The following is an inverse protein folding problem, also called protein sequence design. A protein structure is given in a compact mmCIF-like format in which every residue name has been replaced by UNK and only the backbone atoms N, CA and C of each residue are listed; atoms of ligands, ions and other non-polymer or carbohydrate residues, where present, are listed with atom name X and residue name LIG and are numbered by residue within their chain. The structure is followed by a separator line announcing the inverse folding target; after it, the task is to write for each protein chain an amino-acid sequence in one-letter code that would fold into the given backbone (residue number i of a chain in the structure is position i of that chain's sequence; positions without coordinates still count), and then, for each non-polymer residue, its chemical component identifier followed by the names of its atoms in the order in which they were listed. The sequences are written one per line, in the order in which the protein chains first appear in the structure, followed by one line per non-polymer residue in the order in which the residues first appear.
data_IF_383831361498
#
_entry.id   IF_383831361498
#
_cell.length_a   1.000
_cell.length_b   1.000
_cell.length_c   1.000
_cell.angle_alpha   90.00
_cell.angle_beta   90.00
_cell.angle_gamma   90.00
#
_symmetry.space_group_name_H-M   'P 1'
#
loop_
_entity.id
_entity.type
_entity.pdbx_description
1 polymer ?
#
# COMPACT_ATOMS: atom_id res chain seq x y z
N UNK A 1 -11.71 2.61 16.43
CA UNK A 1 -10.22 2.74 15.65
C UNK A 1 -9.20 2.99 16.47
N UNK A 2 -8.57 2.52 17.11
CA UNK A 2 -6.99 2.16 18.24
C UNK A 2 -6.13 2.83 17.20
N UNK A 3 -6.06 4.96 17.34
CA UNK A 3 -4.72 5.47 17.14
C UNK A 3 -4.46 6.18 17.64
N UNK A 4 -3.17 6.72 16.87
CA UNK A 4 -2.30 7.44 18.71
C UNK A 4 -2.30 9.08 18.18
N UNK A 5 -3.84 9.06 17.33
CA UNK A 5 -4.31 10.55 17.65
C UNK A 5 -5.77 10.50 17.98
N UNK A 6 -5.89 11.58 18.40
CA UNK A 6 -7.15 12.09 18.56
C UNK A 6 -7.96 12.68 17.08
N UNK A 7 -8.84 12.46 17.12
CA UNK A 7 -9.31 12.61 15.68
C UNK A 7 -9.72 14.37 15.53
N UNK A 8 -9.45 15.14 16.36
CA UNK A 8 -9.72 16.48 16.35
C UNK A 8 -8.46 17.50 16.60
N UNK A 9 -7.36 16.44 16.64
CA UNK A 9 -5.80 16.41 16.12
C UNK A 9 -5.38 16.38 14.45
N UNK A 10 -6.27 15.83 13.74
CA UNK A 10 -6.04 15.05 12.85
C UNK A 10 -6.39 16.00 11.86
N UNK A 11 -5.86 17.15 11.50
CA UNK A 11 -6.19 18.29 10.68
C UNK A 11 -5.23 18.08 9.15
N UNK A 12 -6.30 17.50 7.82
CA UNK A 12 -5.56 17.63 6.88
C UNK A 12 -5.06 18.97 6.26
N UNK A 13 -3.77 19.26 6.16
CA UNK A 13 -3.12 20.23 5.65
C UNK A 13 -2.75 20.19 4.41
N UNK A 14 -3.88 19.68 3.15
CA UNK A 14 -3.81 19.57 1.93
C UNK A 14 -3.02 20.91 1.20
N UNK A 15 -2.14 20.98 0.59
CA UNK A 15 -1.89 22.10 -0.27
C UNK A 15 -1.87 21.71 -1.90
N UNK A 16 -2.77 21.81 -2.52
CA UNK A 16 -3.18 21.77 -4.09
C UNK A 16 -1.33 22.67 -4.78
N UNK A 17 -0.80 21.66 -5.32
CA UNK A 17 0.15 21.49 -6.21
C UNK A 17 -0.12 21.34 -7.36
N UNK A 18 -0.77 21.19 -8.10
CA UNK A 18 -1.25 20.69 -9.85
C UNK A 18 -0.96 21.44 -10.39
N UNK A 19 0.09 21.64 -11.02
CA UNK A 19 1.11 22.80 -12.01
C UNK A 19 1.83 23.78 -11.46
N UNK A 20 2.18 23.15 -10.32
CA UNK A 20 3.28 23.79 -9.34
C UNK A 20 4.69 23.03 -9.53
N UNK A 21 4.26 21.81 -9.96
CA UNK A 21 5.50 21.20 -9.99
C UNK A 21 5.22 20.19 -11.00
N UNK A 22 6.29 20.47 -12.28
CA UNK A 22 6.09 19.55 -13.76
C UNK A 22 6.82 18.35 -13.20
N UNK A 23 5.68 16.98 -13.30
CA UNK A 23 6.54 15.44 -13.28
C UNK A 23 7.87 15.49 -13.70
N UNK A 24 8.91 14.70 -13.30
CA UNK A 24 9.66 14.50 -14.37
C UNK A 24 10.06 13.42 -14.63
N UNK A 25 10.44 12.00 -15.50
CA UNK A 25 10.90 11.29 -15.80
C UNK A 25 12.11 10.67 -15.23
N UNK A 26 11.98 9.14 -14.85
CA UNK A 26 13.38 8.70 -14.39
C UNK A 26 14.71 9.37 -14.82
N UNK A 27 14.75 8.99 -15.91
CA UNK A 27 16.32 8.97 -16.43
C UNK A 27 16.95 10.51 -15.90
N UNK A 28 16.05 11.80 -15.97
CA UNK A 28 16.47 13.29 -15.62
C UNK A 28 17.01 12.77 -14.01
N UNK A 29 15.36 12.62 -13.60
CA UNK A 29 15.66 12.83 -12.01
C UNK A 29 16.81 12.08 -11.40
N UNK A 30 17.22 10.70 -12.12
CA UNK A 30 18.72 9.98 -11.69
C UNK A 30 20.07 10.87 -11.31
N UNK A 31 19.96 11.78 -12.89
CA UNK A 31 21.01 12.69 -13.17
C UNK A 31 21.31 13.73 -12.71
N UNK A 32 19.76 14.77 -12.29
CA UNK A 32 19.55 15.25 -11.32
C UNK A 32 20.12 14.70 -9.53
N UNK A 33 19.67 14.06 -9.23
CA UNK A 33 19.89 13.31 -7.92
C UNK A 33 21.06 12.58 -7.86
N UNK A 34 22.04 12.49 -8.59
CA UNK A 34 23.60 12.39 -8.34
C UNK A 34 24.41 13.49 -8.72
N UNK A 35 23.93 14.80 -9.47
CA UNK A 35 24.36 16.12 -9.01
C UNK A 35 24.10 17.15 -8.07
N UNK A 36 23.33 15.98 -7.12
CA UNK A 36 23.45 16.59 -5.72
C UNK A 36 22.32 17.50 -5.27
N UNK A 37 21.03 17.38 -5.83
CA UNK A 37 19.62 17.94 -5.99
C UNK A 37 18.86 16.94 -5.10
N UNK A 38 17.97 17.85 -3.47
CA UNK A 38 17.14 16.58 -3.02
C UNK A 38 15.79 15.79 -3.66
N UNK A 39 15.80 14.82 -3.32
CA UNK A 39 14.44 14.20 -4.18
C UNK A 39 13.05 14.54 -3.40
N UNK A 40 12.98 15.67 -2.69
CA UNK A 40 11.37 15.98 -1.92
C UNK A 40 11.41 17.23 -2.73
N UNK A 41 12.56 17.59 -3.98
CA UNK A 41 11.96 18.96 -4.51
C UNK A 41 11.59 18.68 -6.18
N UNK A 42 11.33 16.89 -6.33
CA UNK A 42 10.93 16.23 -7.64
C UNK A 42 9.81 15.70 -7.64
N UNK A 43 8.77 15.78 -8.46
CA UNK A 43 8.00 14.83 -8.39
C UNK A 43 7.78 13.57 -9.16
N UNK A 44 8.03 12.32 -9.46
CA UNK A 44 7.84 11.29 -9.97
C UNK A 44 6.69 11.91 -11.23
N UNK A 45 6.66 11.01 -12.67
CA UNK A 45 5.38 10.83 -13.51
C UNK A 45 5.01 9.84 -12.55
N UNK A 46 3.24 10.33 -12.16
CA UNK A 46 2.96 8.72 -12.44
C UNK A 46 1.87 8.62 -13.30
N UNK A 47 1.95 7.49 -14.25
CA UNK A 47 1.14 6.85 -14.94
C UNK A 47 0.03 6.29 -14.16
N UNK A 48 -1.30 7.01 -14.97
CA UNK A 48 -2.40 6.90 -14.76
C UNK A 48 -2.71 5.29 -15.65
N UNK A 49 -3.39 3.95 -14.58
CA UNK A 49 -3.39 2.74 -15.49
C UNK A 49 -4.31 2.82 -16.43
N UNK A 50 -3.85 2.23 -17.77
CA UNK A 50 -4.79 2.23 -18.75
C UNK A 50 -6.26 1.18 -18.07
N UNK A 51 -7.51 1.42 -18.95
CA UNK A 51 -8.51 0.64 -18.86
C UNK A 51 -8.14 -0.59 -18.81
N UNK A 52 -7.47 -1.11 -19.64
CA UNK A 52 -7.14 -2.36 -20.07
C UNK A 52 -6.43 -2.72 -19.63
N UNK A 53 -5.44 -2.31 -18.44
CA UNK A 53 -4.83 -2.70 -17.63
C UNK A 53 -5.42 -3.06 -15.90
N UNK A 54 -6.45 -1.95 -16.31
CA UNK A 54 -7.64 -2.32 -14.81
C UNK A 54 -7.83 -3.30 -14.80
N UNK A 55 -8.80 -3.96 -16.25
CA UNK A 55 -9.64 -4.82 -16.27
C UNK A 55 -9.10 -6.51 -15.92
N UNK A 56 -7.97 -6.30 -16.63
CA UNK A 56 -6.60 -7.54 -16.16
C UNK A 56 -6.50 -7.31 -14.54
N UNK A 57 -6.63 -6.67 -14.03
CA UNK A 57 -6.11 -6.26 -12.53
C UNK A 57 -7.11 -6.99 -11.77
N UNK A 58 -8.26 -6.40 -12.23
CA UNK A 58 -9.65 -7.05 -11.42
C UNK A 58 -10.15 -8.37 -11.60
N UNK A 59 -9.51 -8.61 -13.08
CA UNK A 59 -9.94 -10.56 -13.27
C UNK A 59 -9.01 -11.06 -12.20
N UNK A 60 -7.68 -10.87 -12.23
CA UNK A 60 -6.77 -11.29 -11.56
C UNK A 60 -6.83 -11.47 -9.79
N UNK A 61 -7.30 -9.71 -9.79
CA UNK A 61 -7.84 -9.83 -8.33
C UNK A 61 -9.06 -10.55 -7.70
N UNK A 62 -10.08 -10.95 -8.40
CA UNK A 62 -11.31 -12.02 -8.16
C UNK A 62 -10.24 -13.46 -8.18
N UNK A 63 -9.93 -13.91 -9.07
CA UNK A 63 -8.87 -15.26 -8.98
C UNK A 63 -7.93 -15.54 -7.93
N UNK A 64 -7.14 -14.59 -7.80
CA UNK A 64 -6.46 -14.78 -7.05
C UNK A 64 -5.92 -14.42 -5.31
N UNK A 65 -7.35 -13.50 -5.20
CA UNK A 65 -7.23 -13.17 -3.52
C UNK A 65 -7.65 -14.05 -2.63
N UNK A 66 -8.41 -14.79 -2.86
CA UNK A 66 -8.96 -16.05 -1.98
C UNK A 66 -7.47 -17.08 -2.06
N UNK A 67 -7.25 -17.57 -2.50
CA UNK A 67 -5.90 -18.41 -2.57
C UNK A 67 -4.94 -18.02 -2.10
N UNK A 68 -4.45 -16.03 -2.11
CA UNK A 68 -3.51 -16.19 -1.42
C UNK A 68 -4.04 -15.40 0.39
N UNK A 69 -5.36 -15.01 0.54
CA UNK A 69 -5.73 -15.39 1.57
C UNK A 69 -5.40 -16.16 2.71
N UNK A 70 -5.84 -17.57 1.92
CA UNK A 70 -5.43 -18.69 2.45
C UNK A 70 -4.22 -19.08 2.99
N UNK A 71 -2.89 -18.93 1.66
CA UNK A 71 -1.94 -19.51 2.10
C UNK A 71 -1.64 -18.43 3.03
N UNK A 72 -1.65 -17.01 3.06
CA UNK A 72 -1.09 -16.09 4.73
C UNK A 72 -1.71 -16.98 5.62
N UNK A 73 -3.05 -16.81 5.90
CA UNK A 73 -3.92 -17.20 7.31
C UNK A 73 -2.86 -18.56 7.51
N UNK A 74 -2.58 -19.98 6.65
CA UNK A 74 -2.00 -20.63 7.15
C UNK A 74 -0.47 -20.02 7.47
N UNK A 75 0.53 -19.56 7.19
CA UNK A 75 1.41 -19.05 7.34
C UNK A 75 1.42 -18.55 8.74
N UNK A 76 0.69 -17.85 8.97
CA UNK A 76 0.15 -17.40 10.43
C UNK A 76 0.05 -17.95 11.83
N UNK A 77 -0.75 -19.34 11.09
CA UNK A 77 -1.02 -20.27 12.13
C UNK A 77 0.33 -21.09 12.74
N UNK A 78 0.80 -21.13 11.33
CA UNK A 78 2.55 -21.95 11.30
C UNK A 78 3.11 -20.99 12.22
N UNK A 79 3.04 -19.61 12.27
CA UNK A 79 4.16 -18.69 13.18
C UNK A 79 3.49 -18.86 14.55
N UNK A 80 2.47 -18.44 14.68
CA UNK A 80 1.59 -18.65 16.17
C UNK A 80 2.02 -19.77 16.43
N UNK A 81 1.88 -21.05 15.94
CA UNK A 81 2.33 -22.40 16.51
C UNK A 81 4.05 -22.35 17.07
N UNK A 82 5.26 -21.70 16.14
CA UNK A 82 6.34 -21.75 16.68
C UNK A 82 6.94 -21.00 17.86
N UNK A 83 5.86 -19.54 17.65
CA UNK A 83 6.50 -18.34 18.54
C UNK A 83 5.37 -18.00 19.43
N UNK A 84 4.21 -18.47 19.64
CA UNK A 84 3.08 -18.00 20.51
C UNK A 84 2.47 -16.90 20.33
N UNK A 85 1.26 -16.65 20.71
CA UNK A 85 0.46 -15.41 20.69
C UNK A 85 1.44 -13.53 21.06
N UNK A 86 2.36 -13.82 21.40
CA UNK A 86 3.09 -12.46 21.20
C UNK A 86 3.39 -12.05 20.01
N UNK A 87 3.44 -12.74 18.98
CA UNK A 87 4.04 -12.22 17.62
C UNK A 87 2.62 -11.38 17.09
N UNK A 88 2.92 -10.18 16.65
CA UNK A 88 2.02 -9.26 15.80
C UNK A 88 1.96 -8.99 14.57
N UNK A 89 1.15 -9.59 13.53
CA UNK A 89 0.91 -9.85 12.70
C UNK A 89 -0.05 -8.37 12.08
N UNK A 90 -0.11 -7.19 11.12
CA UNK A 90 -0.67 -6.92 10.49
C UNK A 90 -1.19 -7.55 9.00
N UNK A 91 -2.37 -8.14 8.24
CA UNK A 91 -2.08 -7.86 7.11
C UNK A 91 -3.80 -7.59 6.75
N UNK A 92 -3.58 -6.20 6.14
CA UNK A 92 -4.98 -5.50 5.65
C UNK A 92 -5.31 -6.18 4.35
N UNK A 93 -6.17 -7.34 4.27
CA UNK A 93 -7.20 -8.16 3.59
C UNK A 93 -8.02 -7.72 4.05
N UNK A 94 -9.22 -7.10 2.88
CA UNK A 94 -10.72 -6.96 3.40
C UNK A 94 -11.73 -8.48 3.50
N UNK A 95 -10.84 -9.55 3.24
CA UNK A 95 -11.39 -10.87 3.13
C UNK A 95 -10.86 -11.33 4.58
N UNK A 96 -10.46 -10.77 5.69
CA UNK A 96 -10.18 -11.33 6.72
C UNK A 96 -11.53 -11.28 7.40
N UNK A 97 -12.64 -11.14 7.26
CA UNK A 97 -13.55 -10.66 8.32
C UNK A 97 -14.60 -12.25 7.79
N UNK A 98 -13.89 -12.91 6.75
CA UNK A 98 -14.62 -14.11 6.73
C UNK A 98 -13.60 -15.73 7.21
N UNK A 99 -12.35 -15.29 7.60
CA UNK A 99 -11.64 -16.35 8.09
C UNK A 99 -11.26 -16.46 9.73
N UNK A 100 -11.86 -15.43 10.26
CA UNK A 100 -11.68 -15.19 12.00
C UNK A 100 -13.01 -15.32 12.18
N UNK A 101 -14.03 -15.58 11.86
CA UNK A 101 -14.84 -15.95 12.41
C UNK A 101 -15.27 -17.24 13.13
N UNK A 102 -14.26 -17.04 14.43
CA UNK A 102 -14.37 -17.91 15.50
C UNK A 102 -15.03 -17.74 17.00
N UNK A 103 -16.04 -18.49 17.19
CA UNK A 103 -16.76 -19.08 18.46
C UNK A 103 -15.36 -19.76 18.82
#
# INVERSE_FOLDING_TARGET
MRTSYHNEDVIFLLKDITGLIIPKGTKEREKLIQSGKHYSEMLPIEYVPTQKYMDVYEELLKIYSKPVALAVGQLADKILKQRGKKCCFSFTCSCWNTYWNFN
#
